data_IF_140229837296
#
_entry.id   IF_140229837296
#
_cell.length_a   1.000
_cell.length_b   1.000
_cell.length_c   1.000
_cell.angle_alpha   90.00
_cell.angle_beta   90.00
_cell.angle_gamma   90.00
#
_symmetry.space_group_name_H-M   'P 1'
#
loop_
_entity.id
_entity.type
_entity.pdbx_description
1 polymer ?
#
# COMPACT_ATOMS: atom_id res chain seq x y z
N UNK A 1 -19.97 -13.62 -14.70
CA UNK A 1 -18.27 -12.75 -14.50
C UNK A 1 -19.34 -11.33 -14.68
N UNK A 2 -18.97 -10.26 -13.81
CA UNK A 2 -18.81 -9.11 -14.07
C UNK A 2 -17.69 -8.69 -14.66
N UNK A 3 -17.85 -8.03 -16.15
CA UNK A 3 -16.66 -7.91 -17.07
C UNK A 3 -16.70 -6.69 -15.86
N UNK A 4 -14.86 -6.62 -15.70
CA UNK A 4 -14.10 -5.83 -14.54
C UNK A 4 -14.24 -3.91 -14.86
N UNK A 5 -15.04 -3.86 -16.43
CA UNK A 5 -14.70 -2.60 -17.14
C UNK A 5 -16.04 -1.87 -16.74
N UNK A 6 -16.37 -1.95 -16.19
CA UNK A 6 -18.17 -0.93 -15.86
C UNK A 6 -17.74 -0.39 -14.32
N UNK A 7 -16.77 -0.58 -13.66
CA UNK A 7 -16.58 0.30 -12.39
C UNK A 7 -16.89 1.71 -12.38
N UNK A 8 -17.59 2.40 -12.20
CA UNK A 8 -17.61 4.01 -11.81
C UNK A 8 -16.13 4.61 -11.86
N UNK A 9 -15.53 4.31 -11.24
CA UNK A 9 -13.91 4.69 -10.78
C UNK A 9 -12.84 4.50 -12.17
N UNK A 10 -13.23 3.19 -12.93
CA UNK A 10 -12.38 3.05 -13.89
C UNK A 10 -12.59 3.97 -14.83
N UNK A 11 -13.92 3.99 -14.66
CA UNK A 11 -14.92 4.84 -16.08
C UNK A 11 -14.07 6.45 -15.98
N UNK A 12 -14.43 6.92 -14.83
CA UNK A 12 -14.07 8.26 -14.67
C UNK A 12 -12.50 8.14 -15.06
N UNK A 13 -11.73 7.20 -14.42
CA UNK A 13 -10.48 7.03 -14.91
C UNK A 13 -9.65 7.29 -16.65
N UNK A 14 -10.85 6.41 -17.27
CA UNK A 14 -10.20 6.58 -18.44
C UNK A 14 -11.43 7.78 -19.57
N UNK A 15 -11.94 8.70 -18.59
CA UNK A 15 -12.31 10.01 -19.00
C UNK A 15 -13.93 9.41 -19.54
N UNK A 16 -14.53 8.60 -19.15
CA UNK A 16 -16.18 7.76 -19.67
C UNK A 16 -17.10 8.14 -18.96
N UNK A 17 -18.14 8.85 -19.03
CA UNK A 17 -19.34 9.26 -18.45
C UNK A 17 -19.52 8.35 -17.20
N UNK A 18 -19.31 8.89 -16.50
CA UNK A 18 -20.61 7.78 -15.41
C UNK A 18 -21.76 8.78 -14.81
N UNK A 19 -22.88 7.78 -14.00
CA UNK A 19 -23.75 8.68 -13.86
C UNK A 19 -23.75 9.26 -12.46
N UNK A 20 -22.23 8.87 -11.71
CA UNK A 20 -22.38 10.18 -10.42
C UNK A 20 -20.87 10.29 -10.46
N UNK A 21 -20.26 10.91 -9.86
CA UNK A 21 -18.69 10.88 -9.39
C UNK A 21 -18.10 9.76 -8.52
N UNK A 22 -17.30 8.91 -9.03
CA UNK A 22 -16.97 8.24 -7.90
C UNK A 22 -15.82 8.63 -6.82
N UNK A 23 -16.17 8.04 -5.87
CA UNK A 23 -14.93 8.55 -4.50
C UNK A 23 -14.30 7.50 -3.89
N UNK A 24 -12.79 8.16 -3.52
CA UNK A 24 -12.12 7.06 -2.80
C UNK A 24 -11.40 7.89 -1.98
N UNK A 25 -10.60 7.80 -0.52
CA UNK A 25 -10.15 8.46 0.05
C UNK A 25 -8.64 7.97 0.10
N UNK A 26 -7.38 8.88 -0.12
CA UNK A 26 -6.26 9.09 0.51
C UNK A 26 -6.23 8.79 2.02
N UNK A 27 -5.56 7.23 2.46
CA UNK A 27 -5.31 6.59 3.84
C UNK A 27 -6.95 6.15 4.17
N UNK A 28 -8.04 6.37 3.21
CA UNK A 28 -8.99 5.36 4.01
C UNK A 28 -8.80 4.71 4.90
N UNK A 29 -7.96 3.62 5.08
CA UNK A 29 -7.66 2.55 6.03
C UNK A 29 -6.54 3.27 7.45
N UNK A 30 -7.19 3.78 7.87
CA UNK A 30 -6.08 4.53 9.11
C UNK A 30 -6.77 4.23 10.41
N UNK A 31 -5.99 5.64 11.34
CA UNK A 31 -6.04 5.92 12.52
C UNK A 31 -7.20 6.42 13.15
N UNK A 32 -8.01 6.86 12.19
CA UNK A 32 -9.48 7.23 12.67
C UNK A 32 -10.37 6.37 12.84
N UNK A 33 -10.19 5.29 12.44
CA UNK A 33 -10.96 3.88 12.79
C UNK A 33 -10.68 3.14 14.25
N UNK A 34 -11.51 2.58 14.40
CA UNK A 34 -11.57 2.33 16.24
C UNK A 34 -10.44 0.82 15.45
N UNK A 35 -11.70 -0.38 14.30
CA UNK A 35 -10.91 -1.26 14.42
C UNK A 35 -9.34 -1.47 13.83
N UNK A 36 -9.36 -0.20 13.16
CA UNK A 36 -7.36 0.02 13.08
C UNK A 36 -6.95 0.18 13.69
N UNK A 37 -7.22 0.77 15.03
CA UNK A 37 -6.38 1.45 16.19
C UNK A 37 -6.50 -0.08 17.13
N UNK A 38 -6.76 -0.57 17.00
CA UNK A 38 -7.13 -2.30 18.24
C UNK A 38 -6.10 -3.31 17.28
N UNK A 39 -5.86 -3.13 15.80
CA UNK A 39 -4.93 -3.93 15.26
C UNK A 39 -3.30 -3.15 15.43
N UNK A 40 -3.54 -1.81 15.42
CA UNK A 40 -2.56 -0.97 15.98
C UNK A 40 -1.78 -1.46 17.25
N UNK A 41 -2.61 -1.94 18.18
CA UNK A 41 -2.48 -2.00 19.33
C UNK A 41 -1.81 -3.24 19.77
N UNK A 42 -1.77 -4.24 18.47
CA UNK A 42 -1.07 -5.75 18.75
C UNK A 42 -0.15 -5.96 18.08
N UNK A 43 0.02 -4.71 16.67
CA UNK A 43 1.20 -5.02 15.51
C UNK A 43 1.61 -3.77 14.92
N UNK A 44 2.92 -3.81 14.93
CA UNK A 44 3.87 -2.93 14.36
C UNK A 44 3.70 -2.84 12.82
N UNK A 45 3.59 -1.46 12.19
CA UNK A 45 3.19 -1.09 11.27
C UNK A 45 3.51 -1.60 10.02
N UNK A 46 4.91 -2.51 9.98
CA UNK A 46 5.62 -3.53 9.35
C UNK A 46 4.83 -4.75 9.24
N UNK A 47 4.45 -5.60 10.37
CA UNK A 47 3.70 -6.23 10.55
C UNK A 47 2.47 -6.70 9.46
N UNK A 48 1.73 -5.25 9.94
CA UNK A 48 0.59 -5.26 9.04
C UNK A 48 0.92 -5.15 7.61
N UNK A 49 1.90 -4.89 7.13
CA UNK A 49 1.56 -4.47 5.68
C UNK A 49 2.58 -5.81 5.25
N UNK A 50 3.49 -6.70 6.42
CA UNK A 50 3.76 -7.72 5.29
C UNK A 50 3.58 -9.22 5.59
N UNK A 51 2.34 -9.16 6.46
CA UNK A 51 1.27 -10.28 6.66
C UNK A 51 0.21 -10.39 6.05
N UNK A 52 -0.40 -10.75 4.97
CA UNK A 52 -1.02 -10.85 3.91
C UNK A 52 -2.64 -10.54 4.25
N UNK A 53 -2.87 -11.03 5.64
CA UNK A 53 -4.25 -11.62 5.97
C UNK A 53 -4.34 -10.46 6.49
N UNK A 54 -3.27 -9.36 7.75
CA UNK A 54 -3.60 -8.36 8.23
C UNK A 54 -3.68 -7.23 7.51
N UNK A 55 -3.08 -7.63 5.85
CA UNK A 55 -3.01 -6.22 5.25
C UNK A 55 -4.40 -6.19 4.46
N UNK A 56 -4.55 -7.21 4.18
CA UNK A 56 -6.39 -7.75 3.22
C UNK A 56 -7.21 -7.29 4.65
N UNK A 57 -7.11 -7.92 5.76
CA UNK A 57 -8.29 -7.26 7.00
C UNK A 57 -7.94 -5.45 7.25
N UNK A 58 -7.18 -4.78 6.98
CA UNK A 58 -7.27 -3.45 7.39
C UNK A 58 -7.99 -3.07 5.88
N UNK A 59 -7.18 -3.55 4.43
CA UNK A 59 -7.56 -2.64 3.31
C UNK A 59 -9.43 -2.91 3.28
N UNK A 60 -10.19 -3.84 3.70
CA UNK A 60 -11.70 -4.21 3.83
C UNK A 60 -12.36 -3.30 4.91
N UNK A 61 -11.33 -2.83 5.84
CA UNK A 61 -12.65 -2.31 7.16
C UNK A 61 -13.18 -1.28 6.86
N UNK A 62 -12.39 -0.03 5.84
CA UNK A 62 -13.41 0.88 5.34
C UNK A 62 -14.32 1.18 4.23
N UNK A 63 -14.45 -0.01 3.54
CA UNK A 63 -15.24 -0.14 2.21
C UNK A 63 -17.17 0.28 2.29
N UNK A 64 -17.70 -0.87 3.77
CA UNK A 64 -18.88 -0.79 3.77
C UNK A 64 -18.90 0.99 4.87
N UNK A 65 -18.12 0.89 5.33
CA UNK A 65 -18.50 2.68 6.56
C UNK A 65 -18.42 3.65 5.89
N UNK A 66 -17.07 3.82 4.68
CA UNK A 66 -17.48 4.97 3.64
C UNK A 66 -18.48 5.51 2.54
N UNK A 67 -18.95 3.99 1.88
CA UNK A 67 -19.51 3.46 0.78
C UNK A 67 -18.46 3.99 -0.69
N UNK A 68 -17.33 3.95 -0.85
CA UNK A 68 -16.08 4.17 -1.68
C UNK A 68 -16.17 3.59 -2.90
N UNK A 69 -16.21 3.57 -3.99
CA UNK A 69 -15.72 2.98 -5.51
C UNK A 69 -14.87 2.52 -5.41
N UNK A 70 -13.70 2.62 -4.83
CA UNK A 70 -12.70 1.80 -4.60
C UNK A 70 -12.01 1.10 -3.77
N UNK A 71 -11.44 0.35 -4.03
CA UNK A 71 -10.61 0.09 -2.65
C UNK A 71 -8.70 0.36 -2.66
N UNK A 72 -8.03 0.76 -2.08
CA UNK A 72 -6.77 0.72 -2.05
C UNK A 72 -5.85 -0.33 -1.21
N UNK A 73 -5.16 -1.03 -1.51
CA UNK A 73 -4.16 -1.61 -1.07
C UNK A 73 -3.67 -1.68 -0.01
N UNK A 74 -3.51 -1.69 1.64
CA UNK A 74 -2.87 -1.06 3.00
C UNK A 74 -1.58 -1.85 2.64
N UNK A 75 -0.58 -0.75 1.96
CA UNK A 75 1.08 -1.32 2.11
C UNK A 75 1.56 0.24 2.40
N UNK A 76 2.97 0.31 2.40
CA UNK A 76 3.73 1.92 2.24
C UNK A 76 4.83 1.55 1.14
N UNK A 77 5.03 2.95 0.93
CA UNK A 77 5.36 3.23 -0.40
C UNK A 77 7.30 2.71 -0.62
N UNK A 78 7.83 2.30 1.02
CA UNK A 78 8.90 2.82 1.62
C UNK A 78 9.39 0.55 1.41
N UNK A 79 8.27 -0.07 1.28
CA UNK A 79 8.70 -1.28 1.21
C UNK A 79 9.87 -2.06 0.26
N UNK A 80 10.33 -1.34 -0.59
CA UNK A 80 11.36 -1.55 -1.66
C UNK A 80 12.50 -1.55 -1.21
N UNK A 81 12.73 -0.12 0.01
CA UNK A 81 14.05 0.01 0.43
C UNK A 81 14.60 -1.10 1.63
N UNK A 82 14.01 -1.97 2.01
CA UNK A 82 14.37 -2.42 2.82
C UNK A 82 14.88 -4.09 2.23
N UNK A 83 14.46 -4.41 1.08
CA UNK A 83 15.81 -5.44 0.71
C UNK A 83 16.94 -4.81 -0.88
N UNK A 84 16.48 -3.74 -0.58
CA UNK A 84 17.31 -3.08 -1.19
C UNK A 84 19.00 -2.84 -0.23
N UNK A 85 18.81 -3.36 1.30
CA UNK A 85 19.97 -2.96 1.83
C UNK A 85 19.70 -1.53 3.00
N UNK A 86 19.04 -0.80 2.91
CA UNK A 86 19.08 0.62 3.31
C UNK A 86 18.87 0.69 4.84
N UNK A 87 18.38 -0.83 5.24
CA UNK A 87 18.02 -0.40 6.88
C UNK A 87 16.86 0.06 7.29
N UNK A 88 15.85 0.45 6.52
CA UNK A 88 14.39 1.00 6.57
C UNK A 88 14.19 0.54 8.28
N UNK A 89 13.71 1.63 9.00
CA UNK A 89 13.24 0.83 10.43
C UNK A 89 11.77 2.51 10.21
N UNK A 90 11.06 1.31 11.19
CA UNK A 90 9.53 2.23 11.15
C UNK A 90 9.45 2.64 12.82
N UNK A 91 10.20 3.48 13.61
CA UNK A 91 9.94 3.82 14.72
C UNK A 91 8.68 4.68 15.01
N UNK A 92 8.26 4.29 16.56
CA UNK A 92 6.96 4.70 16.93
C UNK A 92 7.02 6.19 17.26
N UNK A 93 6.54 6.92 16.57
CA UNK A 93 6.44 8.67 16.43
C UNK A 93 7.10 9.53 15.40
N UNK A 94 8.39 9.02 14.99
CA UNK A 94 9.06 9.73 13.98
C UNK A 94 9.18 9.36 13.05
N UNK A 95 8.37 8.69 12.20
CA UNK A 95 8.43 7.65 10.82
C UNK A 95 9.59 7.18 10.57
N UNK A 96 9.76 6.58 9.38
CA UNK A 96 10.22 5.47 8.78
C UNK A 96 11.94 6.08 8.76
N UNK A 97 12.81 5.80 9.36
CA UNK A 97 14.38 5.62 9.47
C UNK A 97 15.26 5.06 8.60
N UNK A 98 16.10 5.44 8.12
CA UNK A 98 16.92 5.37 7.12
C UNK A 98 18.32 5.53 7.62
N UNK A 99 18.95 4.52 8.49
CA UNK A 99 19.87 4.50 9.55
C UNK A 99 21.63 4.32 8.41
N UNK A 100 21.22 4.30 6.84
CA UNK A 100 22.42 4.28 5.94
C UNK A 100 22.24 4.98 5.12
N UNK A 101 22.02 6.15 4.66
CA UNK A 101 21.23 6.71 3.94
C UNK A 101 22.56 7.02 2.81
N UNK A 102 22.19 7.30 1.70
CA UNK A 102 22.72 7.28 0.42
C UNK A 102 23.70 8.69 0.42
N UNK A 103 24.75 8.32 0.44
CA UNK A 103 25.35 10.17 0.41
C UNK A 103 26.32 10.19 -1.09
N UNK A 104 27.20 8.74 -1.90
CA UNK A 104 28.07 9.24 -2.47
C UNK A 104 27.80 7.79 -3.57
N UNK A 105 28.44 7.53 -4.49
CA UNK A 105 28.51 6.56 -5.23
C UNK A 105 28.31 5.04 -4.77
N UNK A 106 29.39 5.22 -3.80
CA UNK A 106 29.52 3.75 -3.32
C UNK A 106 28.64 3.47 -2.02
N UNK A 107 27.45 4.30 -2.03
CA UNK A 107 26.48 3.93 -1.55
C UNK A 107 25.58 3.50 -2.12
N UNK A 108 25.33 3.91 -3.24
CA UNK A 108 24.68 3.53 -4.33
C UNK A 108 24.95 2.14 -4.72
N UNK A 109 26.19 1.91 -4.84
CA UNK A 109 26.96 0.36 -5.65
C UNK A 109 26.33 -0.44 -4.68
N UNK A 110 26.16 -0.36 -3.50
CA UNK A 110 25.76 -1.15 -2.29
C UNK A 110 24.58 -1.58 -2.44
N UNK A 111 23.48 -0.64 -2.77
CA UNK A 111 21.99 -1.41 -2.89
C UNK A 111 22.39 -2.30 -4.11
N UNK A 112 21.16 -3.21 -3.29
CA UNK A 112 20.74 -4.24 -4.03
C UNK A 112 19.44 -4.21 -4.98
N UNK A 113 19.43 -5.20 -6.24
CA UNK A 113 18.56 -5.21 -7.00
C UNK A 113 17.25 -6.24 -6.08
N UNK A 114 16.08 -5.14 -6.04
CA UNK A 114 14.92 -6.53 -5.87
C UNK A 114 13.98 -7.66 -6.43
N UNK A 115 13.98 -8.64 -5.91
CA UNK A 115 13.20 -9.33 -6.32
C UNK A 115 11.87 -9.39 -5.70
N UNK A 116 10.96 -8.88 -6.66
CA UNK A 116 9.30 -8.57 -6.35
C UNK A 116 8.53 -9.86 -5.59
N UNK A 117 9.58 -11.27 -6.05
CA UNK A 117 8.52 -12.38 -6.18
C UNK A 117 8.88 -12.56 -4.53
N UNK A 118 9.92 -12.24 -4.39
CA UNK A 118 10.71 -13.05 -3.18
C UNK A 118 10.86 -12.29 -2.34
N UNK A 119 11.28 -10.73 -2.20
CA UNK A 119 11.26 -9.70 -1.22
C UNK A 119 9.48 -9.04 -1.07
N UNK A 120 8.69 -9.37 -1.79
CA UNK A 120 7.61 -8.23 -1.65
C UNK A 120 6.34 -9.13 -1.99
N UNK A 121 6.29 -10.60 -2.25
CA UNK A 121 5.12 -11.76 -2.13
C UNK A 121 4.29 -11.42 -1.38
N UNK A 122 4.43 -11.41 -0.19
CA UNK A 122 3.15 -10.49 0.42
C UNK A 122 2.29 -9.53 0.42
N UNK A 123 3.01 -8.66 -0.57
CA UNK A 123 2.11 -7.49 -1.21
C UNK A 123 1.58 -8.20 -2.64
N UNK A 124 1.75 -9.46 -2.95
CA UNK A 124 0.99 -9.70 -4.32
C UNK A 124 0.33 -10.60 -3.59
N UNK A 125 0.31 -11.23 -2.27
CA UNK A 125 -0.60 -12.03 -1.82
C UNK A 125 -1.40 -11.47 -1.62
N UNK A 126 -1.57 -10.84 -0.60
CA UNK A 126 -2.47 -9.34 0.27
C UNK A 126 -3.12 -8.86 -1.25
N UNK A 127 -2.60 -8.37 -2.45
CA UNK A 127 -3.47 -7.94 -3.62
C UNK A 127 -4.25 -9.22 -4.22
N UNK A 128 -4.17 -10.13 -3.82
CA UNK A 128 -4.42 -11.62 -4.60
C UNK A 128 -5.88 -12.17 -3.63
N UNK A 129 -5.84 -12.14 -2.59
CA UNK A 129 -6.71 -11.95 -0.92
C UNK A 129 -7.51 -10.92 -1.17
N UNK A 130 -7.18 -9.78 -1.47
CA UNK A 130 -8.66 -8.51 -1.17
C UNK A 130 -8.93 -8.88 -2.89
N UNK A 131 -8.44 -8.74 -4.12
CA UNK A 131 -9.21 -9.08 -5.07
C UNK A 131 -10.15 -10.51 -4.93
N UNK A 132 -9.88 -11.44 -4.19
CA UNK A 132 -10.89 -12.09 -3.75
C UNK A 132 -12.26 -11.90 -3.32
N UNK A 133 -11.48 -11.40 -2.20
CA UNK A 133 -12.49 -10.88 -1.24
C UNK A 133 -13.62 -9.73 -1.76
N UNK A 134 -13.52 -8.56 -2.31
CA UNK A 134 -13.94 -7.91 -3.38
C UNK A 134 -14.66 -8.86 -4.24
N UNK A 135 -14.59 -9.73 -4.86
CA UNK A 135 -15.52 -10.85 -5.53
C UNK A 135 -16.03 -9.91 -6.58
N UNK A 136 -15.36 -9.05 -7.54
CA UNK A 136 -15.69 -8.07 -8.33
C UNK A 136 -16.70 -7.18 -8.02
N UNK A 137 -17.10 -6.58 -7.31
CA UNK A 137 -17.98 -5.61 -6.27
C UNK A 137 -17.29 -3.83 -6.64
N UNK A 138 -15.85 -4.26 -6.73
CA UNK A 138 -14.85 -2.98 -7.01
C UNK A 138 -13.79 -3.14 -7.25
N UNK A 139 -13.34 -2.11 -7.78
CA UNK A 139 -11.64 -1.96 -8.20
C UNK A 139 -10.67 -2.15 -6.83
N UNK A 140 -9.49 -2.97 -7.31
CA UNK A 140 -8.46 -2.46 -6.34
C UNK A 140 -7.48 -1.96 -6.92
N UNK A 141 -6.98 -0.62 -6.02
CA UNK A 141 -5.91 0.46 -6.23
C UNK A 141 -4.97 0.11 -5.93
N UNK A 142 -3.51 -0.45 -6.76
CA UNK A 142 -2.29 -0.67 -6.58
C UNK A 142 -1.50 0.80 -6.70
N UNK A 143 -0.36 0.46 -6.15
CA UNK A 143 0.33 1.97 -5.37
C UNK A 143 1.79 1.76 -5.36
N UNK A 144 3.09 2.46 -5.92
CA UNK A 144 3.91 2.75 -5.28
C UNK A 144 4.57 3.82 -5.61
N UNK A 145 5.86 4.28 -4.87
CA UNK A 145 6.64 5.43 -4.45
C UNK A 145 7.17 5.83 -5.65
N UNK A 146 6.93 7.16 -6.08
CA UNK A 146 8.02 7.78 -7.24
C UNK A 146 9.39 7.49 -6.84
N UNK A 147 10.27 7.17 -7.94
CA UNK A 147 11.75 7.47 -7.89
C UNK A 147 12.15 8.20 -6.81
N UNK A 148 11.78 9.64 -7.35
CA UNK A 148 12.22 10.51 -7.09
C UNK A 148 12.05 10.68 -5.35
N UNK A 149 10.54 10.39 -4.48
CA UNK A 149 10.16 10.12 -3.54
C UNK A 149 11.27 8.98 -2.72
N UNK A 150 11.68 8.18 -3.65
CA UNK A 150 12.07 6.78 -2.75
C UNK A 150 13.24 6.93 -2.14
N UNK A 151 14.08 8.13 -3.47
CA UNK A 151 15.58 8.60 -3.47
C UNK A 151 15.21 9.83 -1.90
N UNK A 152 14.55 10.52 -2.26
CA UNK A 152 14.35 11.79 -0.55
C UNK A 152 14.58 10.37 0.36
N UNK A 153 13.65 10.29 0.28
CA UNK A 153 13.85 8.93 1.96
C UNK A 153 15.46 8.14 1.84
N UNK A 154 15.87 7.65 0.73
CA UNK A 154 17.12 7.23 1.14
C UNK A 154 18.60 8.22 1.32
N UNK A 155 18.35 9.41 0.91
CA UNK A 155 19.21 10.14 1.05
C UNK A 155 19.54 11.10 2.33
N UNK A 156 18.00 11.37 2.81
CA UNK A 156 17.59 12.28 4.22
C UNK A 156 17.75 11.43 5.38
#
# INVERSE_FOLDING_TARGET
MIEDNEFRFLKACRGESTDVTPIWFMRQAGRYMKAYRDLKEKYTFLELCKNPDLATEVTLQPLDVLGVDAAIIFADILLPLEPMGTGLEFTAGDGPVIPRPVKNQKDIEQLRPVNVEEDLGFVGDAIRQVRKELSGKMPLIGFAGAPFTLCSYMIE
#
